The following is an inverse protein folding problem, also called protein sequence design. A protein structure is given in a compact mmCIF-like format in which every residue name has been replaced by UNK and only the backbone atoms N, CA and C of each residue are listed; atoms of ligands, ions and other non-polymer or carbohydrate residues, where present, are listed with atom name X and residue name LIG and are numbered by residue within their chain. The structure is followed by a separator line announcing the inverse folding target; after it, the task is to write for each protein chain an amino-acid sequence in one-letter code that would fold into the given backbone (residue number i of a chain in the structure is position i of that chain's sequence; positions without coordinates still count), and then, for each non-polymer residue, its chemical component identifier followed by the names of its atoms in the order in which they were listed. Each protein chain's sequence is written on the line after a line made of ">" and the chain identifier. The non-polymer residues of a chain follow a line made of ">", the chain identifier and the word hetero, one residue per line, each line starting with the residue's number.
data_IF_236380448243
#
_entry.id   IF_236380448243
#
_cell.length_a   1.000
_cell.length_b   1.000
_cell.length_c   1.000
_cell.angle_alpha   90.00
_cell.angle_beta   90.00
_cell.angle_gamma   90.00
#
_symmetry.space_group_name_H-M   'P 1'
#
loop_
_entity.id
_entity.type
_entity.pdbx_description
1 polymer ?
#
# COMPACT_ATOMS: atom_id res chain seq x y z
N UNK A 1 21.86 -12.96 -4.58
CA UNK A 1 21.23 -11.50 -4.71
C UNK A 1 20.34 -11.10 -5.40
N UNK A 2 18.76 -11.06 -5.06
CA UNK A 2 17.76 -10.70 -6.10
C UNK A 2 17.65 -8.48 -5.53
N UNK A 3 17.69 -7.88 -6.44
CA UNK A 3 17.46 -6.93 -6.47
C UNK A 3 16.10 -6.51 -6.32
N UNK A 4 15.39 -6.33 -4.99
CA UNK A 4 13.74 -6.13 -5.24
C UNK A 4 13.49 -4.83 -5.02
N UNK A 5 12.33 -4.35 -5.62
CA UNK A 5 11.53 -3.16 -5.25
C UNK A 5 10.31 -3.34 -4.82
N UNK A 6 9.44 -2.86 -3.51
CA UNK A 6 8.38 -3.03 -3.08
C UNK A 6 7.75 -2.15 -3.08
N UNK A 7 6.24 -2.16 -3.78
CA UNK A 7 5.34 -1.17 -3.86
C UNK A 7 4.34 -1.54 -3.31
N UNK A 8 3.83 -0.58 -1.55
CA UNK A 8 2.70 -0.81 -1.68
C UNK A 8 2.03 -0.01 -0.75
N UNK A 9 1.42 -0.89 0.48
CA UNK A 9 0.67 0.11 1.56
C UNK A 9 1.25 -0.14 3.02
N UNK A 10 0.22 -0.02 4.09
CA UNK A 10 1.20 -0.23 5.68
C UNK A 10 1.19 -2.03 5.39
N UNK A 11 0.44 -2.99 4.66
CA UNK A 11 0.89 -4.44 4.55
C UNK A 11 2.89 -4.51 3.56
N UNK A 12 2.88 -4.07 3.43
CA UNK A 12 4.50 -3.05 2.82
C UNK A 12 5.75 -3.10 3.74
N UNK A 13 4.92 -1.91 5.07
CA UNK A 13 5.55 -1.34 5.53
C UNK A 13 5.73 -2.51 6.64
N UNK A 14 5.01 -3.42 7.12
CA UNK A 14 5.26 -3.74 8.56
C UNK A 14 6.36 -4.55 9.03
N UNK A 15 7.20 -4.51 9.74
CA UNK A 15 8.47 -5.16 9.74
C UNK A 15 8.30 -6.36 10.31
N UNK A 16 7.54 -7.00 10.42
CA UNK A 16 7.69 -8.43 10.47
C UNK A 16 6.74 -9.66 9.54
N UNK A 17 6.39 -8.79 8.81
CA UNK A 17 5.73 -9.72 7.31
C UNK A 17 6.48 -9.45 6.32
N UNK A 18 6.05 -9.29 5.05
CA UNK A 18 6.77 -9.28 4.06
C UNK A 18 7.58 -8.91 3.81
N UNK A 19 8.34 -7.33 4.29
CA UNK A 19 9.59 -6.62 4.36
C UNK A 19 10.58 -7.58 5.40
N UNK A 20 10.57 -8.24 6.12
CA UNK A 20 11.55 -8.97 6.72
C UNK A 20 11.78 -9.91 5.77
N UNK A 21 10.84 -10.93 5.11
CA UNK A 21 11.05 -11.82 4.19
C UNK A 21 12.22 -11.74 3.20
N UNK A 22 11.59 -10.49 2.78
CA UNK A 22 12.78 -9.66 1.83
C UNK A 22 13.98 -9.27 2.41
N UNK A 23 14.10 -8.95 3.44
CA UNK A 23 15.43 -8.00 4.61
C UNK A 23 16.62 -9.00 3.47
N UNK A 24 16.65 -10.31 3.82
CA UNK A 24 17.74 -10.95 3.09
C UNK A 24 18.19 -10.80 1.74
N UNK A 25 17.50 -9.72 1.28
CA UNK A 25 17.88 -9.25 -0.14
C UNK A 25 17.91 -8.00 -0.49
N UNK A 26 18.51 -7.46 -1.48
CA UNK A 26 18.64 -5.99 -1.81
C UNK A 26 17.26 -5.70 -2.07
N UNK A 27 16.73 -4.74 -0.69
CA UNK A 27 15.38 -4.68 -0.82
C UNK A 27 15.34 -2.96 -0.93
N UNK A 28 15.12 -2.30 -1.52
CA UNK A 28 14.04 -1.15 -1.84
C UNK A 28 12.91 -0.91 -1.84
N UNK A 29 12.21 -0.49 -0.62
CA UNK A 29 11.03 0.00 -0.37
C UNK A 29 10.31 1.28 0.05
N UNK A 30 9.39 1.46 -1.49
CA UNK A 30 8.84 2.50 -1.32
C UNK A 30 7.12 2.89 -1.12
N UNK A 31 7.01 1.80 -0.13
CA UNK A 31 5.32 1.47 0.57
C UNK A 31 5.24 2.74 1.24
N UNK A 32 4.36 3.57 1.19
CA UNK A 32 3.68 4.30 2.37
C UNK A 32 2.15 4.08 2.95
N UNK A 33 1.97 4.12 3.95
CA UNK A 33 1.18 4.00 4.66
C UNK A 33 -0.75 4.76 4.50
N UNK A 34 -1.49 3.80 4.30
CA UNK A 34 -3.19 4.63 3.67
C UNK A 34 -3.27 5.42 2.57
N UNK A 35 -2.16 4.70 1.64
CA UNK A 35 -1.93 5.27 0.06
C UNK A 35 -2.83 4.38 -0.87
N UNK A 36 -3.20 4.95 -1.72
CA UNK A 36 -4.03 3.99 -3.04
C UNK A 36 -2.61 3.35 -4.30
N UNK A 37 -3.54 2.41 -5.03
CA UNK A 37 -2.91 2.45 -6.34
C UNK A 37 -2.14 3.32 -6.86
N UNK A 38 -2.63 4.77 -6.81
CA UNK A 38 -1.76 6.12 -7.30
C UNK A 38 -0.61 6.16 -6.72
N UNK A 39 -0.40 6.00 -4.98
CA UNK A 39 0.70 6.39 -4.96
C UNK A 39 1.90 5.27 -5.15
N UNK A 40 1.75 3.90 -5.26
CA UNK A 40 2.29 3.03 -6.49
C UNK A 40 3.37 3.71 -7.34
N UNK A 41 1.94 4.29 -8.19
CA UNK A 41 2.49 4.38 -9.36
C UNK A 41 3.08 6.45 -9.07
N UNK A 42 3.13 7.06 -8.49
CA UNK A 42 3.85 7.88 -8.30
C UNK A 42 5.30 7.42 -7.76
N UNK A 43 5.50 6.30 -6.60
CA UNK A 43 6.67 5.93 -6.49
C UNK A 43 7.68 5.49 -8.18
N UNK A 44 6.68 4.61 -8.53
CA UNK A 44 7.08 3.95 -9.99
C UNK A 44 7.95 5.50 -10.82
N UNK A 45 7.11 5.96 -10.81
CA UNK A 45 7.55 7.18 -11.78
C UNK A 45 8.93 7.90 -11.24
N UNK A 46 8.90 8.38 -9.66
CA UNK A 46 9.60 9.26 -8.68
C UNK A 46 10.98 8.54 -8.94
N UNK A 47 10.93 7.22 -8.93
CA UNK A 47 12.27 6.51 -8.48
C UNK A 47 12.61 5.43 -10.18
N UNK A 48 12.03 5.60 -11.06
CA UNK A 48 11.79 5.02 -11.93
C UNK A 48 13.84 4.72 -11.95
N UNK A 49 14.80 5.42 -12.29
CA UNK A 49 15.88 5.15 -12.66
C UNK A 49 16.56 3.97 -11.66
N UNK A 50 15.72 3.87 -10.73
CA UNK A 50 16.52 2.75 -9.26
C UNK A 50 15.61 1.51 -9.99
N UNK A 51 13.98 1.69 -10.14
CA UNK A 51 13.63 0.27 -10.32
C UNK A 51 13.81 -0.24 -11.92
N UNK A 52 14.40 0.48 -12.84
CA UNK A 52 14.66 -0.33 -14.18
C UNK A 52 15.87 -0.97 -13.94
N UNK A 53 16.28 -0.94 -13.03
CA UNK A 53 17.87 -1.94 -12.45
C UNK A 53 17.01 -3.48 -11.54
N UNK A 54 16.20 -3.20 -10.82
CA UNK A 54 15.43 -3.87 -10.01
C UNK A 54 15.26 -5.29 -10.77
N UNK A 55 15.77 -6.59 -10.15
CA UNK A 55 15.57 -7.77 -10.39
C UNK A 55 13.50 -8.16 -10.91
N UNK A 56 13.30 -7.84 -9.55
CA UNK A 56 11.84 -7.99 -9.33
C UNK A 56 11.32 -6.61 -8.44
N UNK A 57 10.23 -6.29 -8.86
CA UNK A 57 8.96 -5.53 -8.17
C UNK A 57 7.78 -6.51 -7.61
N UNK A 58 7.39 -6.43 -6.33
CA UNK A 58 6.28 -6.42 -5.75
C UNK A 58 5.59 -5.59 -5.57
N UNK A 59 4.16 -5.41 -5.74
CA UNK A 59 2.75 -4.35 -5.63
C UNK A 59 1.81 -4.75 -4.94
N UNK A 60 1.73 -4.30 -4.11
CA UNK A 60 0.38 -4.70 -3.25
C UNK A 60 -0.67 -3.03 -3.19
N UNK A 61 -1.91 -3.12 -3.56
CA UNK A 61 -2.36 -1.53 -3.46
C UNK A 61 -3.95 -2.00 -3.20
N UNK A 62 -4.50 -2.84 -3.17
CA UNK A 62 -5.92 -3.17 -3.42
C UNK A 62 -6.54 -2.91 -2.11
N UNK A 63 -6.15 -3.37 -0.66
CA UNK A 63 -6.74 -3.18 0.08
C UNK A 63 -6.69 -1.50 0.53
N UNK A 64 -5.65 -0.44 -0.18
CA UNK A 64 -5.76 1.32 0.49
C UNK A 64 -6.86 1.07 -0.54
N UNK A 65 -6.84 0.69 -2.13
CA UNK A 65 -7.80 1.26 -2.96
C UNK A 65 -8.99 0.99 -2.80
N UNK A 66 -9.66 -0.27 -1.82
CA UNK A 66 -10.55 -0.58 -1.40
C UNK A 66 -10.92 0.42 0.24
N UNK A 67 -10.26 0.53 1.15
CA UNK A 67 -10.63 1.50 2.40
C UNK A 67 -10.44 2.99 1.81
N UNK A 68 -9.78 3.52 0.93
CA UNK A 68 -10.13 5.18 0.66
C UNK A 68 -11.65 5.51 -0.78
N UNK A 69 -11.81 4.42 -1.60
CA UNK A 69 -13.51 4.15 -1.71
C UNK A 69 -14.13 4.40 -0.58
N UNK A 70 -14.12 3.76 0.52
CA UNK A 70 -15.09 3.75 1.63
C UNK A 70 -15.06 4.61 2.90
N UNK A 71 -13.95 5.12 2.81
CA UNK A 71 -13.52 5.94 4.03
C UNK A 71 -13.67 7.42 3.35
N UNK A 72 -12.86 7.86 2.36
CA UNK A 72 -12.79 9.30 1.35
C UNK A 72 -13.97 9.11 0.56
N UNK A 73 -14.40 8.08 0.02
CA UNK A 73 -15.60 8.31 -0.87
C UNK A 73 -15.27 8.70 -2.24
N UNK A 74 -13.60 8.22 -2.67
CA UNK A 74 -12.94 8.54 -3.70
C UNK A 74 -13.88 7.07 -4.92
N UNK A 75 -14.80 7.88 -6.21
CA UNK A 75 -15.47 7.27 -7.26
C UNK A 75 -14.59 5.96 -7.63
N UNK A 76 -15.10 5.09 -7.76
CA UNK A 76 -15.09 3.69 -8.29
C UNK A 76 -14.49 3.98 -9.46
N UNK A 77 -14.95 5.02 -10.76
CA UNK A 77 -13.76 5.39 -11.67
C UNK A 77 -12.31 5.84 -11.87
N UNK A 78 -12.85 6.60 -10.40
CA UNK A 78 -11.36 7.32 -10.25
C UNK A 78 -9.97 6.37 -9.57
N UNK A 79 -10.82 5.34 -8.88
CA UNK A 79 -10.16 4.07 -8.36
C UNK A 79 -9.60 3.39 -9.52
N UNK A 80 -10.61 3.19 -10.48
CA UNK A 80 -10.40 2.12 -12.04
C UNK A 80 -9.29 3.06 -12.99
N UNK A 81 -9.45 4.51 -13.04
CA UNK A 81 -8.48 4.46 -14.00
C UNK A 81 -7.11 4.79 -12.99
N UNK A 82 -6.63 4.90 -11.74
CA UNK A 82 -5.42 4.70 -10.71
C UNK A 82 -4.43 3.69 -10.68
N UNK A 83 -5.94 1.93 -10.82
CA UNK A 83 -5.20 0.80 -11.24
C UNK A 83 -4.63 0.63 -12.63
N UNK A 84 -5.66 0.71 -13.51
CA UNK A 84 -5.50 0.67 -14.83
C UNK A 84 -4.36 1.69 -15.12
N UNK A 85 -3.44 3.00 -15.03
CA UNK A 85 -2.52 3.37 -14.48
C UNK A 85 -1.31 2.81 -14.10
N UNK A 86 -0.86 2.57 -12.88
CA UNK A 86 -0.45 2.05 -12.30
C UNK A 86 0.49 0.60 -12.76
N UNK A 87 -0.81 -0.24 -13.34
CA UNK A 87 -0.85 -1.54 -14.11
C UNK A 87 0.14 -1.56 -15.66
N UNK A 88 -0.25 -0.28 -16.32
CA UNK A 88 0.36 0.01 -17.32
C UNK A 88 1.81 0.51 -17.16
N UNK A 89 1.76 1.27 -16.40
CA UNK A 89 3.49 1.78 -15.95
C UNK A 89 4.15 0.48 -15.71
N UNK A 90 3.84 -0.51 -14.60
CA UNK A 90 4.44 -1.71 -14.13
C UNK A 90 5.05 -2.44 -15.66
N UNK A 91 3.50 -2.56 -16.60
CA UNK A 91 4.00 -3.43 -17.41
C UNK A 91 5.11 -3.08 -18.73
N UNK A 92 5.79 -1.60 -18.46
CA UNK A 92 6.39 -0.74 -19.31
C UNK A 92 7.99 -0.83 -18.34
N UNK A 93 8.07 -1.14 -17.68
CA UNK A 93 9.55 -1.24 -16.51
C UNK A 93 10.41 -2.55 -17.52
N UNK A 94 9.78 -3.47 -18.14
CA UNK A 94 11.03 -4.49 -18.27
C UNK A 94 11.60 -5.19 -16.93
N UNK A 95 11.24 -4.99 -16.13
CA UNK A 95 11.56 -5.84 -14.74
C UNK A 95 10.31 -6.66 -14.69
N UNK A 96 11.03 -8.18 -13.84
CA UNK A 96 9.95 -9.45 -13.30
C UNK A 96 8.77 -8.51 -12.50
N UNK A 97 7.37 -8.41 -12.30
CA UNK A 97 6.28 -7.94 -11.69
C UNK A 97 5.28 -8.80 -10.87
N UNK A 98 5.30 -8.80 -9.94
CA UNK A 98 4.06 -9.46 -9.42
C UNK A 98 3.42 -8.88 -8.05
N UNK A 99 2.29 -8.71 -8.78
CA UNK A 99 1.11 -8.22 -7.84
C UNK A 99 0.28 -9.34 -6.92
N UNK A 100 0.65 -8.51 -5.55
CA UNK A 100 -0.59 -9.18 -4.65
C UNK A 100 -1.79 -8.79 -4.62
N UNK A 101 -2.62 -9.45 -4.59
CA UNK A 101 -4.11 -9.20 -3.62
C UNK A 101 -4.45 -9.96 -3.06
N UNK A 102 -4.42 -8.59 -2.06
CA UNK A 102 -4.33 -9.21 -0.28
C UNK A 102 -6.29 -9.36 -0.27
N UNK A 103 -6.51 -9.89 1.13
CA UNK A 103 -8.00 -10.87 0.82
C UNK A 103 -8.50 -9.33 1.64
N UNK A 104 -9.90 -8.96 1.13
CA UNK A 104 -10.56 -7.79 1.17
C UNK A 104 -11.87 -8.40 2.47
N UNK A 105 -11.39 -8.39 3.57
CA UNK A 105 -12.21 -9.38 4.66
C UNK A 105 -13.33 -8.10 5.57
N UNK A 106 -13.19 -6.82 5.57
CA UNK A 106 -14.09 -5.78 6.31
C UNK A 106 -15.49 -5.86 6.02
N UNK A 107 -16.33 -6.69 6.54
CA UNK A 107 -17.83 -6.64 5.99
C UNK A 107 -18.38 -5.39 6.87
N UNK A 108 -17.77 -4.14 6.70
CA UNK A 108 -18.56 -2.70 6.93
C UNK A 108 -18.75 -2.27 5.49
N UNK A 109 -17.88 -2.45 4.81
CA UNK A 109 -17.72 -1.40 3.61
C UNK A 109 -17.46 -2.77 2.54
N UNK A 110 -18.37 -1.56 1.03
CA UNK A 110 -18.77 -2.30 0.31
C UNK A 110 -17.47 -2.31 -1.03
N UNK A 111 -18.23 -3.27 -1.90
CA UNK A 111 -17.62 -3.20 -2.93
C UNK A 111 -16.18 -3.72 -3.39
N UNK A 112 -15.76 -5.03 -2.22
CA UNK A 112 -14.34 -5.51 -2.51
C UNK A 112 -14.12 -6.17 -3.40
N UNK A 113 -15.36 -7.34 -3.96
CA UNK A 113 -15.47 -7.84 -5.37
C UNK A 113 -15.31 -7.08 -6.26
N UNK A 114 -15.76 -5.98 -6.49
CA UNK A 114 -15.53 -5.06 -7.69
C UNK A 114 -14.24 -4.48 -7.97
N UNK A 115 -13.60 -4.24 -6.95
CA UNK A 115 -12.36 -3.48 -7.05
C UNK A 115 -11.20 -4.72 -7.17
N UNK A 116 -11.23 -5.55 -6.47
CA UNK A 116 -10.53 -7.01 -6.90
C UNK A 116 -10.84 -7.19 -8.24
N UNK A 117 -11.82 -7.52 -9.11
CA UNK A 117 -12.44 -7.45 -10.40
C UNK A 117 -11.55 -6.61 -11.10
N UNK A 118 -11.60 -5.15 -10.87
CA UNK A 118 -11.28 -4.44 -11.42
C UNK A 118 -9.50 -4.34 -11.75
N UNK A 119 -8.73 -4.73 -10.15
CA UNK A 119 -7.68 -5.28 -10.16
C UNK A 119 -7.34 -6.33 -11.09
N UNK A 120 -8.17 -7.17 -10.78
CA UNK A 120 -7.88 -8.21 -11.83
C UNK A 120 -7.76 -8.30 -13.44
N UNK A 121 -8.59 -7.52 -13.72
CA UNK A 121 -8.86 -7.16 -15.10
C UNK A 121 -7.73 -6.30 -15.33
N UNK A 122 -7.08 -5.66 -14.59
CA UNK A 122 -5.99 -4.76 -15.99
C UNK A 122 -4.55 -5.48 -15.27
N UNK A 123 -4.75 -6.06 -14.46
CA UNK A 123 -3.26 -7.48 -14.12
C UNK A 123 -3.46 -8.13 -15.55
N UNK A 124 -4.78 -8.55 -15.81
CA UNK A 124 -4.38 -9.66 -17.20
C UNK A 124 -4.66 -9.10 -18.44
N UNK A 125 -4.99 -7.89 -18.22
CA UNK A 125 -4.98 -7.03 -19.60
C UNK A 125 -3.61 -6.60 -19.89
N UNK A 126 -2.52 -6.38 -19.01
CA UNK A 126 -1.49 -5.79 -19.34
C UNK A 126 -0.28 -7.07 -18.77
N UNK A 127 -0.83 -8.41 -18.80
CA UNK A 127 -0.40 -9.63 -18.59
C UNK A 127 0.24 -9.88 -17.60
N UNK A 128 0.46 -8.84 -16.30
CA UNK A 128 1.28 -8.78 -14.96
C UNK A 128 1.05 -10.95 -14.28
N UNK A 129 2.02 -10.80 -13.85
CA UNK A 129 1.86 -12.20 -13.11
C UNK A 129 1.90 -11.49 -11.37
N UNK A 130 0.43 -12.33 -10.57
CA UNK A 130 -0.16 -12.04 -9.52
C UNK A 130 -0.34 -13.37 -8.52
N UNK A 131 -0.77 -12.92 -7.16
CA UNK A 131 -0.46 -14.04 -6.34
C UNK A 131 -1.73 -13.46 -5.61
N UNK A 132 -3.20 -14.01 -6.28
CA UNK A 132 -4.76 -13.73 -5.14
C UNK A 132 -4.72 -14.48 -4.42
N UNK A 133 -4.38 -13.86 -3.42
CA UNK A 133 -4.47 -14.36 -1.83
C UNK A 133 -6.21 -14.01 -1.44
N UNK A 134 -7.13 -12.99 -2.06
CA UNK A 134 -8.25 -12.91 -1.84
C UNK A 134 -9.05 -14.00 -2.04
N UNK A 135 -8.97 -14.48 -3.14
CA UNK A 135 -9.43 -15.67 -4.13
C UNK A 135 -8.94 -16.73 -3.02
N UNK A 136 -7.65 -16.82 -2.86
CA UNK A 136 -7.39 -18.14 -2.28
C UNK A 136 -7.95 -18.81 -1.18
N UNK A 137 -8.34 -16.91 -0.46
CA UNK A 137 -9.02 -16.86 1.30
C UNK A 137 -10.30 -17.10 1.16
N UNK A 138 -11.32 -16.82 0.29
CA UNK A 138 -12.41 -16.90 -0.80
C UNK A 138 -12.86 -19.09 -0.45
N UNK A 139 -11.93 -19.48 -1.50
CA UNK A 139 -12.10 -20.75 -1.88
C UNK A 139 -11.85 -21.72 -0.75
N UNK A 140 -11.03 -21.19 0.12
CA UNK A 140 -10.51 -22.45 1.57
C UNK A 140 -11.49 -21.85 2.44
N UNK A 141 -12.18 -20.94 2.20
CA UNK A 141 -13.03 -20.85 3.92
C UNK A 141 -12.31 -20.29 4.45
N UNK A 142 -11.17 -19.71 4.26
CA UNK A 142 -10.20 -19.22 5.49
C UNK A 142 -10.85 -17.69 6.12
N UNK A 143 -11.09 -17.26 5.49
CA UNK A 143 -11.55 -16.12 6.15
C UNK A 143 -12.62 -15.75 7.51
N UNK A 144 -13.65 -16.75 7.82
CA UNK A 144 -13.81 -17.34 8.80
C UNK A 144 -12.83 -17.70 9.97
N UNK A 145 -11.66 -18.48 9.89
CA UNK A 145 -10.72 -18.92 10.84
C UNK A 145 -9.68 -17.64 11.42
N UNK A 146 -8.88 -17.02 10.23
CA UNK A 146 -8.06 -16.08 9.78
C UNK A 146 -8.57 -14.86 10.22
N UNK A 147 -9.29 -14.16 10.96
CA UNK A 147 -10.03 -12.81 10.73
C UNK A 147 -9.28 -11.36 11.06
N UNK A 148 -8.96 -10.68 10.01
CA UNK A 148 -8.22 -9.56 10.20
C UNK A 148 -9.12 -8.62 11.13
N UNK A 149 -9.38 -8.57 11.92
CA UNK A 149 -9.69 -7.51 12.79
C UNK A 149 -9.75 -6.13 12.77
N UNK A 150 -8.24 -5.53 12.12
CA UNK A 150 -7.45 -4.34 12.22
C UNK A 150 -7.34 -4.15 11.01
N UNK A 151 -8.74 -3.45 9.87
CA UNK A 151 -8.21 -2.85 8.94
C UNK A 151 -7.50 -3.54 7.56
N UNK A 152 -8.14 -4.92 7.55
CA UNK A 152 -7.11 -5.95 6.52
C UNK A 152 -6.16 -6.32 6.53
N UNK A 153 -5.15 -6.19 7.90
CA UNK A 153 -4.11 -6.75 8.16
C UNK A 153 -3.54 -8.46 7.82
N UNK A 154 -3.82 -9.02 7.04
CA UNK A 154 -3.03 -10.51 6.86
C UNK A 154 -2.17 -10.49 8.44
N UNK A 155 -2.14 -11.91 8.83
CA UNK A 155 -0.78 -12.13 9.88
C UNK A 155 0.07 -12.07 9.24
N UNK A 156 1.23 -11.46 10.09
CA UNK A 156 2.76 -11.06 9.61
C UNK A 156 3.61 -12.58 9.35
N UNK A 157 3.09 -13.18 9.85
CA UNK A 157 3.56 -15.11 9.55
C UNK A 157 3.11 -15.26 8.01
N UNK A 158 2.29 -14.94 7.77
CA UNK A 158 1.57 -15.06 6.16
C UNK A 158 2.44 -14.21 4.99
N UNK A 159 2.58 -13.04 6.22
CA UNK A 159 3.49 -12.39 4.80
C UNK A 159 4.56 -12.62 4.65
N UNK A 160 5.19 -13.27 5.84
CA UNK A 160 6.39 -13.21 5.61
C UNK A 160 6.53 -14.98 4.35
N UNK A 161 5.79 -15.76 4.95
CA UNK A 161 6.00 -16.73 3.76
C UNK A 161 5.87 -16.62 2.90
N UNK A 162 4.36 -15.58 2.48
CA UNK A 162 4.37 -15.48 0.93
C UNK A 162 5.75 -14.67 0.50
N UNK A 163 6.63 -14.04 0.57
CA UNK A 163 7.41 -13.06 0.44
C UNK A 163 8.52 -14.20 0.01
N UNK A 164 8.73 -15.35 1.12
CA UNK A 164 9.74 -16.06 1.03
C UNK A 164 10.15 -16.84 0.41
N UNK A 165 8.46 -17.15 -0.54
CA UNK A 165 7.62 -17.95 -1.59
C UNK A 165 8.00 -17.49 -3.02
N UNK A 166 7.92 -15.92 -2.47
CA UNK A 166 7.90 -15.10 -4.27
C UNK A 166 9.40 -15.28 -4.53
N UNK A 167 10.24 -14.73 -3.64
CA UNK A 167 11.82 -15.34 -4.07
C UNK A 167 11.92 -16.48 -4.21
N UNK A 168 11.65 -17.76 -3.99
CA UNK A 168 11.79 -19.16 -4.45
C UNK A 168 10.71 -18.93 -6.02
N UNK A 169 9.82 -18.38 -6.52
CA UNK A 169 9.44 -18.08 -7.64
C UNK A 169 10.19 -17.29 -8.07
N UNK A 170 11.06 -16.59 -8.43
CA UNK A 170 12.10 -15.76 -9.27
C UNK A 170 12.10 -16.26 -10.48
N UNK A 171 13.00 -17.29 -10.90
CA UNK A 171 13.13 -17.87 -12.02
C UNK A 171 11.99 -17.95 -12.56
N UNK A 172 10.83 -18.29 -12.06
CA UNK A 172 9.74 -18.73 -12.92
C UNK A 172 9.28 -17.74 -13.34
N UNK A 173 9.39 -16.69 -12.63
CA UNK A 173 8.88 -15.50 -12.76
C UNK A 173 8.82 -14.80 -14.69
N UNK A 174 7.86 -13.85 -15.48
CA UNK A 174 8.48 -13.41 -16.25
C UNK A 174 8.84 -12.11 -16.57
N UNK A 175 9.51 -11.82 -17.05
CA UNK A 175 10.13 -9.95 -17.71
C UNK A 175 8.84 -9.99 -19.14
N UNK A 176 8.13 -8.74 -18.63
CA UNK A 176 7.04 -7.99 -19.58
C UNK A 176 7.93 -6.83 -20.37
N UNK A 177 7.42 -6.48 -21.50
CA UNK A 177 7.88 -5.65 -22.10
C UNK A 177 7.12 -4.99 -23.22
N UNK A 178 5.57 -4.32 -22.02
CA UNK A 178 4.49 -3.83 -23.28
C UNK A 178 5.24 -2.75 -23.73
N UNK A 179 4.69 -2.18 -24.82
CA UNK A 179 4.77 -0.69 -25.31
C UNK A 179 3.81 0.32 -25.18
N UNK A 180 3.38 0.95 -24.41
CA UNK A 180 2.86 1.16 -24.25
C UNK A 180 2.57 2.54 -23.44
N UNK A 181 2.33 4.24 -24.57
CA UNK A 181 2.43 4.82 -24.57
C UNK A 181 1.47 5.77 -24.49
N UNK A 182 0.07 6.24 -23.71
CA UNK A 182 -0.93 7.39 -23.31
C UNK A 182 -1.05 8.17 -22.88
N UNK A 183 -0.33 8.33 -21.80
CA UNK A 183 0.37 9.51 -20.69
C UNK A 183 1.14 9.76 -20.40
N UNK A 184 1.68 10.58 -20.06
CA UNK A 184 3.19 11.14 -19.62
C UNK A 184 2.61 11.59 -18.05
N UNK A 185 3.45 10.55 -17.36
CA UNK A 185 3.55 11.74 -15.64
C UNK A 185 4.55 12.78 -15.21
N UNK A 186 4.30 13.23 -14.50
CA UNK A 186 5.53 14.24 -14.27
C UNK A 186 5.61 14.31 -12.27
N UNK A 187 6.31 15.13 -12.01
CA UNK A 187 6.94 14.85 -10.10
C UNK A 187 7.34 16.33 -10.37
N UNK A 188 6.66 17.04 -9.60
CA UNK A 188 6.89 19.16 -9.51
C UNK A 188 7.46 18.95 -8.29
N UNK A 189 9.13 19.12 -7.60
CA UNK A 189 9.19 19.12 -6.36
C UNK A 189 10.35 20.24 -6.18
N UNK A 190 10.78 21.08 -7.08
CA UNK A 190 11.62 21.65 -7.08
C UNK A 190 10.91 23.19 -7.27
N UNK A 191 10.27 23.34 -5.94
CA UNK A 191 9.87 24.70 -5.77
C UNK A 191 10.98 25.92 -5.22
N UNK A 192 10.82 27.14 -5.71
CA UNK A 192 11.88 28.06 -4.92
C UNK A 192 11.19 28.60 -3.57
N UNK A 193 11.57 27.61 -2.59
CA UNK A 193 11.24 27.39 -1.32
C UNK A 193 12.27 27.18 -0.23
N UNK A 194 11.91 27.47 1.51
CA UNK A 194 12.68 27.00 2.43
C UNK A 194 12.00 24.74 2.03
N UNK A 195 13.23 24.77 2.12
CA UNK A 195 13.78 23.10 2.34
C UNK A 195 14.11 22.39 3.67
N UNK A 196 13.17 22.14 4.48
CA UNK A 196 13.86 20.97 5.96
C UNK A 196 14.01 19.38 5.11
N UNK A 197 14.62 19.05 5.39
CA UNK A 197 14.68 17.44 5.51
C UNK A 197 14.20 16.57 6.80
N UNK A 198 13.02 16.03 6.51
CA UNK A 198 12.42 14.91 7.36
C UNK A 198 12.73 13.78 7.37
N UNK A 199 13.06 12.98 8.40
CA UNK A 199 13.22 11.65 8.66
C UNK A 199 12.36 11.15 9.87
N UNK A 200 12.36 9.26 9.24
CA UNK A 200 12.32 8.33 10.60
C UNK A 200 13.03 7.39 10.46
N UNK A 201 12.54 6.25 11.16
CA UNK A 201 13.11 4.41 11.14
C UNK A 201 12.94 4.41 9.35
N UNK A 202 11.70 4.68 8.71
CA UNK A 202 11.60 3.78 7.74
C UNK A 202 11.78 4.84 6.40
N UNK A 203 11.64 6.41 6.51
CA UNK A 203 11.16 7.73 5.75
C UNK A 203 12.53 8.82 5.90
N UNK A 204 12.86 9.20 4.92
CA UNK A 204 13.72 10.55 4.30
C UNK A 204 13.28 11.28 3.35
N UNK A 205 12.70 12.47 3.54
CA UNK A 205 12.30 13.28 2.37
C UNK A 205 12.71 14.88 2.50
N UNK A 206 12.86 15.19 1.15
CA UNK A 206 13.12 17.13 1.61
C UNK A 206 11.77 17.66 1.01
N UNK A 207 11.72 18.58 2.03
CA UNK A 207 10.30 19.14 2.28
C UNK A 207 10.12 20.28 2.15
N UNK A 208 9.40 21.25 1.44
CA UNK A 208 9.24 22.66 0.74
C UNK A 208 7.80 22.85 2.23
N UNK A 209 8.28 24.16 2.55
CA UNK A 209 7.44 24.79 3.82
C UNK A 209 6.79 25.65 2.94
N UNK A 210 5.38 25.53 3.10
CA UNK A 210 4.48 26.28 2.89
C UNK A 210 3.59 27.72 3.72
N UNK A 211 3.94 28.64 3.94
CA UNK A 211 4.04 29.17 5.09
C UNK A 211 3.33 30.68 4.08
N UNK A 212 4.13 31.04 3.28
CA UNK A 212 3.22 31.85 2.23
C UNK A 212 2.55 31.53 1.23
N UNK A 213 1.95 32.68 0.81
CA UNK A 213 1.37 32.03 -0.78
C UNK A 213 2.39 32.07 -1.91
N UNK A 214 2.69 30.82 -2.70
CA UNK A 214 3.69 30.65 -3.53
C UNK A 214 3.32 30.75 -4.97
N UNK A 215 3.53 31.34 -6.08
CA UNK A 215 3.10 31.42 -7.50
C UNK A 215 4.09 30.11 -7.84
N UNK A 216 3.27 28.62 -8.85
CA UNK A 216 4.07 27.99 -9.06
C UNK A 216 3.55 28.03 -10.73
N UNK A 217 4.90 27.44 -11.57
CA UNK A 217 4.36 27.28 -12.79
C UNK A 217 5.23 25.71 -13.47
N UNK A 218 4.67 24.73 -14.14
CA UNK A 218 4.38 23.77 -14.18
C UNK A 218 4.30 22.58 -15.40
N UNK A 219 4.54 23.77 -16.44
CA UNK A 219 3.95 23.99 -17.41
C UNK A 219 2.15 23.83 -18.36
N UNK A 220 1.62 24.07 -19.21
CA UNK A 220 0.11 23.88 -19.37
C UNK A 220 -0.43 22.32 -19.86
N UNK A 221 -1.91 22.74 -19.58
CA UNK A 221 -2.22 21.49 -20.26
C UNK A 221 -2.38 19.79 -19.59
N UNK A 222 -1.41 20.05 -18.24
CA UNK A 222 -1.34 19.02 -17.08
C UNK A 222 -2.34 19.32 -15.85
N UNK A 223 -3.01 17.49 -15.41
CA UNK A 223 -3.78 17.87 -14.82
C UNK A 223 -3.19 16.74 -13.51
N UNK A 224 -2.91 17.80 -12.29
CA UNK A 224 -2.59 17.17 -10.86
C UNK A 224 -3.88 16.32 -10.49
N UNK A 225 -2.83 15.24 -10.25
CA UNK A 225 -3.90 14.05 -9.67
C UNK A 225 -3.44 13.71 -8.39
N UNK A 226 -2.48 13.82 -7.35
CA UNK A 226 -1.85 14.43 -6.25
C UNK A 226 -0.78 14.79 -5.66
N UNK A 227 -1.08 14.84 -4.02
CA UNK A 227 0.26 15.69 -3.80
C UNK A 227 0.79 14.45 -2.38
N UNK A 228 2.29 14.38 -2.65
CA UNK A 228 3.45 14.11 -1.42
C UNK A 228 3.18 15.33 -0.53
N UNK A 229 2.66 14.77 0.73
CA UNK A 229 3.14 15.74 2.18
C UNK A 229 3.56 14.84 3.53
N UNK A 230 4.74 16.00 3.78
CA UNK A 230 4.84 15.42 5.41
C UNK A 230 5.01 16.85 6.17
N UNK A 231 3.98 16.96 7.05
CA UNK A 231 3.83 17.80 7.65
C UNK A 231 4.30 17.66 9.45
N UNK A 232 4.81 18.65 10.00
CA UNK A 232 5.44 18.70 11.45
C UNK A 232 4.12 18.57 12.51
N UNK A 233 2.78 19.11 12.16
CA UNK A 233 1.78 19.45 12.75
C UNK A 233 0.86 19.09 11.46
N UNK A 234 -0.64 19.33 12.20
CA UNK A 234 -1.62 18.76 11.35
C UNK A 234 -1.67 20.44 10.30
N UNK A 235 -1.74 20.40 8.79
CA UNK A 235 -1.74 21.16 8.39
C UNK A 235 -3.14 20.84 7.03
N UNK A 236 -3.01 22.49 5.88
CA UNK A 236 -3.78 22.31 5.23
C UNK A 236 -3.35 23.35 4.11
N UNK A 237 -3.70 22.85 2.88
CA UNK A 237 -3.52 22.97 1.59
C UNK A 237 -3.96 23.40 1.18
N UNK A 238 -3.88 25.00 0.08
CA UNK A 238 -4.50 25.33 -0.46
C UNK A 238 -4.30 25.85 -2.16
N UNK A 239 -4.51 24.70 -2.99
CA UNK A 239 -3.93 25.15 -4.58
C UNK A 239 -5.30 25.52 -5.34
N UNK A 240 -4.92 26.87 -5.98
CA UNK A 240 -5.99 28.06 -6.32
C UNK A 240 -5.23 28.28 -7.59
N UNK A 241 -6.21 28.92 -8.73
CA UNK A 241 -6.07 29.39 -9.78
C UNK A 241 -7.15 30.27 -10.49
N UNK A 242 -7.49 31.17 -11.30
CA UNK A 242 -8.98 31.88 -11.79
C UNK A 242 -9.92 31.12 -11.71
N UNK A 243 -10.08 29.54 -12.36
CA UNK A 243 -10.49 28.84 -12.34
C UNK A 243 -10.87 27.54 -11.56
N UNK A 244 -10.02 27.60 -10.31
CA UNK A 244 -10.14 26.25 -9.81
C UNK A 244 -9.61 26.62 -8.51
N UNK A 245 -10.12 25.73 -7.40
CA UNK A 245 -9.75 26.05 -5.96
C UNK A 245 -9.83 24.49 -5.04
N UNK A 246 -9.14 24.09 -4.80
CA UNK A 246 -8.45 22.94 -3.96
C UNK A 246 -8.25 23.21 -2.64
N UNK A 247 -8.60 22.52 -1.89
CA UNK A 247 -8.20 22.44 -0.37
C UNK A 247 -8.06 21.18 0.49
N UNK A 248 -6.88 21.16 0.95
CA UNK A 248 -6.81 19.78 1.51
C UNK A 248 -6.42 19.62 2.61
N UNK A 249 -6.74 18.96 3.99
CA UNK A 249 -5.88 19.18 4.98
C UNK A 249 -4.47 17.36 4.57
N UNK A 250 -3.64 18.08 5.77
CA UNK A 250 -2.46 16.71 5.79
C UNK A 250 -2.13 16.49 6.95
N UNK A 251 -1.98 15.72 8.05
CA UNK A 251 -1.48 15.07 9.24
C UNK A 251 0.20 15.21 9.80
N UNK A 252 0.69 14.32 10.33
CA UNK A 252 2.25 14.67 10.52
C UNK A 252 2.76 13.37 10.04
N UNK A 253 2.15 12.29 9.28
CA UNK A 253 2.37 11.26 8.75
C UNK A 253 3.01 11.76 7.62
N UNK A 254 3.81 10.58 6.74
CA UNK A 254 4.36 11.14 5.79
C UNK A 254 2.89 9.94 4.68
N UNK A 255 2.25 11.21 3.59
CA UNK A 255 1.51 10.99 3.26
C UNK A 255 1.47 11.31 2.07
N UNK A 256 0.68 10.31 1.06
CA UNK A 256 0.16 10.52 -0.18
C UNK A 256 -1.24 10.83 -0.35
N UNK A 257 -2.05 12.04 -1.25
CA UNK A 257 -3.23 12.56 -1.35
C UNK A 257 -3.69 12.16 -2.49
N UNK A 258 -4.23 11.83 -3.44
CA UNK A 258 -5.81 11.27 -4.28
C UNK A 258 -6.02 12.81 -4.42
N UNK A 259 -6.06 13.09 -5.69
CA UNK A 259 -6.85 14.00 -5.98
C UNK A 259 -7.77 13.73 -7.08
N UNK A 260 -9.37 14.11 -6.47
CA UNK A 260 -10.28 13.39 -7.51
C UNK A 260 -10.72 14.52 -8.33
N UNK A 261 -10.49 15.62 -7.65
CA UNK A 261 -10.76 17.23 -8.90
C UNK A 261 -9.63 17.05 -9.74
N UNK A 262 -10.85 17.31 -11.13
CA UNK A 262 -10.33 17.68 -12.52
C UNK A 262 -9.44 19.16 -12.43
N UNK A 263 -8.87 18.95 -11.68
CA UNK A 263 -7.19 20.21 -11.70
C UNK A 263 -6.28 19.88 -13.02
N UNK A 264 -6.85 20.78 -14.20
CA UNK A 264 -6.11 21.44 -15.13
C UNK A 264 -5.55 22.71 -14.72
N UNK A 265 -4.10 22.23 -14.91
CA UNK A 265 -3.05 23.34 -15.22
C UNK A 265 -2.92 24.14 -16.47
N UNK A 266 -3.46 25.31 -16.59
CA UNK A 266 -3.53 25.81 -17.43
C UNK A 266 -2.42 27.71 -17.83
N UNK A 267 -2.26 27.71 -16.57
CA UNK A 267 -1.11 28.64 -16.59
C UNK A 267 -0.25 28.88 -15.13
N UNK A 268 0.50 29.72 -14.34
CA UNK A 268 0.47 29.60 -13.13
C UNK A 268 -0.65 29.29 -12.21
N UNK A 269 -0.47 28.40 -10.58
CA UNK A 269 -1.33 28.42 -10.01
C UNK A 269 -0.70 29.05 -8.75
N UNK A 270 -1.83 28.97 -7.30
CA UNK A 270 -1.32 29.81 -6.33
C UNK A 270 -1.15 28.15 -5.20
N UNK A 271 -0.19 28.01 -4.38
CA UNK A 271 0.39 26.95 -3.08
C UNK A 271 0.33 27.90 -2.41
N UNK A 272 -0.90 27.79 -1.73
CA UNK A 272 -1.06 28.71 0.34
C UNK A 272 -1.31 27.83 1.39
N UNK A 273 -0.73 27.79 2.71
CA UNK A 273 -1.20 27.25 3.79
C UNK A 273 -2.52 27.73 3.75
N UNK A 274 -3.99 27.05 4.56
CA UNK A 274 -5.34 27.62 3.91
C UNK A 274 -6.14 27.45 5.28
N UNK A 275 -7.24 27.91 6.01
CA UNK A 275 -7.72 27.35 7.06
C UNK A 275 -9.15 27.09 6.54
N UNK A 276 -9.61 27.03 4.83
CA UNK A 276 -10.95 26.80 4.39
C UNK A 276 -11.41 25.54 4.80
N UNK A 277 -12.48 24.99 4.22
CA UNK A 277 -13.40 23.64 4.35
C UNK A 277 -12.59 23.04 3.38
N UNK A 278 -11.71 21.99 3.83
CA UNK A 278 -11.51 20.95 2.68
C UNK A 278 -12.64 20.38 1.43
N UNK A 279 -12.01 20.51 0.24
CA UNK A 279 -12.67 20.45 -1.09
C UNK A 279 -12.83 18.97 -0.88
N UNK A 280 -11.96 18.27 -0.46
CA UNK A 280 -12.06 16.83 -0.35
C UNK A 280 -11.60 15.77 0.96
N UNK A 281 -11.70 14.68 1.35
CA UNK A 281 -12.10 14.02 2.60
C UNK A 281 -10.49 13.78 2.69
N UNK A 282 -9.75 13.90 3.50
CA UNK A 282 -8.63 13.29 4.02
C UNK A 282 -8.32 12.19 5.36
N UNK A 283 -7.18 11.43 5.11
CA UNK A 283 -7.29 10.08 6.22
C UNK A 283 -6.81 11.15 7.34
N UNK A 284 -7.05 10.24 8.61
CA UNK A 284 -6.67 10.44 10.04
C UNK A 284 -6.25 11.87 10.24
N UNK A 285 -7.19 13.02 9.61
CA UNK A 285 -6.47 14.49 10.31
C UNK A 285 -7.88 14.31 11.11
N UNK A 286 -7.52 14.67 12.62
CA UNK A 286 -7.99 14.75 13.53
C UNK A 286 -8.81 16.03 13.41
N UNK A 287 -10.06 16.45 13.97
CA UNK A 287 -10.76 17.83 13.93
C UNK A 287 -10.31 18.25 14.97
N UNK A 288 -9.34 19.23 14.45
CA UNK A 288 -9.03 20.35 15.39
C UNK A 288 -10.07 20.80 16.10
N UNK A 289 -10.33 20.59 17.44
CA UNK A 289 -10.89 21.38 18.65
C UNK A 289 -10.35 23.17 18.61
N UNK A 290 -10.37 23.64 17.36
CA UNK A 290 -10.68 24.91 17.96
C UNK A 290 -8.99 26.33 18.03
N UNK A 291 -8.10 25.46 17.39
CA UNK A 291 -6.93 25.85 17.80
C UNK A 291 -6.65 26.68 16.32
N UNK A 292 -6.61 28.10 16.26
CA UNK A 292 -6.92 29.23 15.52
C UNK A 292 -5.15 29.75 14.70
N UNK A 293 -4.10 28.63 14.57
CA UNK A 293 -3.43 28.89 13.83
C UNK A 293 -3.15 27.55 13.20
N UNK A 294 -3.43 27.09 11.93
CA UNK A 294 -2.82 26.11 11.18
C UNK A 294 -1.11 26.37 11.03
N UNK A 295 -0.52 24.65 11.47
CA UNK A 295 0.58 25.34 11.05
C UNK A 295 1.93 25.37 9.87
N UNK A 296 2.68 25.85 9.37
CA UNK A 296 3.10 25.16 7.80
C UNK A 296 2.64 24.16 7.10
N UNK A 297 2.68 23.95 5.90
CA UNK A 297 2.03 23.06 5.31
C UNK A 297 3.70 22.60 4.74
N UNK A 298 4.05 20.65 5.15
CA UNK A 298 4.52 20.12 3.98
C UNK A 298 4.89 19.67 2.99
N UNK A 299 5.47 20.53 1.74
CA UNK A 299 5.38 19.54 0.50
C UNK A 299 6.15 19.04 -0.08
N UNK A 300 6.19 17.88 -0.32
CA UNK A 300 6.96 17.55 -0.99
C UNK A 300 7.44 17.04 -2.40
N UNK A 301 6.23 16.80 -2.82
CA UNK A 301 5.95 17.02 -4.57
C UNK A 301 4.54 17.03 -5.04
N UNK A 302 4.10 18.01 -5.80
CA UNK A 302 2.69 17.65 -6.55
C UNK A 302 3.11 16.44 -7.88
N UNK A 303 2.22 15.74 -8.23
CA UNK A 303 2.05 14.73 -9.08
C UNK A 303 0.78 14.83 -10.04
N UNK A 304 1.34 15.11 -11.72
CA UNK A 304 0.80 15.05 -12.81
C UNK A 304 0.56 14.07 -13.74
N UNK A 305 -0.36 14.34 -14.66
CA UNK A 305 -0.27 13.45 -15.73
C UNK A 305 -0.67 14.37 -17.05
N UNK A 306 -0.14 14.15 -18.18
CA UNK A 306 -0.81 14.93 -19.50
C UNK A 306 -0.97 13.64 -20.41
N UNK A 307 -1.51 14.00 -21.66
CA UNK A 307 -2.03 13.17 -22.45
C UNK A 307 -0.59 13.00 -23.65
N UNK A 308 -0.36 12.27 -23.91
CA UNK A 308 0.84 11.54 -24.70
C UNK A 308 0.35 12.02 -26.18
N UNK A 309 1.72 12.27 -27.16
CA UNK A 309 1.47 12.76 -28.23
C UNK A 309 1.29 11.61 -29.23
N UNK A 310 1.88 10.48 -28.89
CA UNK A 310 2.89 9.09 -29.11
C UNK A 310 1.44 8.43 -28.82
N UNK A 311 0.40 7.38 -29.51
CA UNK A 311 -0.04 6.70 -29.35
C UNK A 311 0.50 5.40 -29.58
N UNK A 312 1.45 4.99 -29.04
CA UNK A 312 1.56 3.33 -29.39
C UNK A 312 1.56 2.59 -27.72
N UNK A 313 0.34 1.06 -28.77
CA UNK A 313 -0.09 -0.09 -28.09
C UNK A 313 0.32 -1.30 -28.56
N UNK A 314 1.04 -1.95 -27.48
CA UNK A 314 1.47 -3.21 -27.90
C UNK A 314 1.08 -4.39 -26.44
N UNK A 315 0.73 -4.98 -26.75
CA UNK A 315 0.37 -5.99 -25.53
C UNK A 315 0.83 -7.66 -26.04
N UNK A 316 1.72 -8.38 -25.72
CA UNK A 316 2.21 -9.53 -25.63
C UNK A 316 1.98 -10.51 -24.91
N UNK A 317 2.00 -10.05 -23.52
CA UNK A 317 1.96 -11.05 -22.42
C UNK A 317 0.46 -11.78 -22.15
N UNK A 318 0.69 -12.71 -21.68
CA UNK A 318 -0.19 -13.46 -20.36
C UNK A 318 0.22 -13.28 -19.00
N UNK A 319 -0.86 -13.14 -18.04
CA UNK A 319 -0.90 -13.43 -16.85
C UNK A 319 -0.23 -14.61 -16.19
N UNK A 320 0.33 -15.11 -15.25
CA UNK A 320 0.50 -16.03 -14.61
C UNK A 320 -0.06 -16.04 -13.05
N UNK A 321 -1.17 -16.94 -12.65
CA UNK A 321 -1.61 -16.68 -11.25
C UNK A 321 -0.65 -17.99 -10.45
N UNK A 322 0.10 -17.15 -9.66
CA UNK A 322 1.20 -18.08 -8.93
C UNK A 322 0.52 -18.28 -7.51
N UNK A 323 -0.60 -18.82 -7.26
CA UNK A 323 -1.37 -18.75 -5.46
C UNK A 323 -0.79 -19.78 -5.29
N UNK A 324 -0.57 -21.27 -5.98
CA UNK A 324 -0.34 -22.25 -6.08
C UNK A 324 0.31 -22.25 -4.42
N UNK A 325 1.81 -22.03 -4.46
CA UNK A 325 2.10 -21.37 -3.29
C UNK A 325 1.81 -21.07 -2.04
N UNK A 326 0.67 -20.80 -2.03
CA UNK A 326 -0.20 -20.48 -0.71
C UNK A 326 -1.04 -21.34 0.02
N UNK A 327 -0.80 -22.73 -0.04
CA UNK A 327 -0.82 -24.40 0.43
C UNK A 327 -0.78 -24.04 1.70
N UNK A 328 0.32 -23.25 2.56
CA UNK A 328 1.07 -23.59 3.46
C UNK A 328 0.31 -23.10 4.79
N UNK A 329 -0.92 -22.30 4.04
CA UNK A 329 -1.72 -21.15 5.00
C UNK A 329 -3.06 -22.07 5.72
N UNK A 330 -3.23 -23.46 4.48
CA UNK A 330 -4.75 -24.37 4.58
C UNK A 330 -3.68 -25.09 5.86
N UNK A 331 -2.49 -25.48 5.50
CA UNK A 331 -1.51 -25.94 6.67
C UNK A 331 -1.87 -25.46 7.80
N UNK A 332 -1.19 -24.62 8.05
CA UNK A 332 -1.39 -23.49 9.14
C UNK A 332 -2.61 -23.50 9.98
N UNK A 333 -3.52 -23.38 9.23
CA UNK A 333 -5.02 -23.68 9.94
C UNK A 333 -5.40 -24.74 10.48
N UNK A 334 -4.80 -26.34 9.66
CA UNK A 334 -5.06 -27.63 10.54
C UNK A 334 -4.10 -27.52 11.35
N UNK A 335 -2.92 -27.54 11.40
CA UNK A 335 -2.16 -27.44 12.34
C UNK A 335 -2.75 -26.80 14.04
N UNK A 336 -3.31 -25.16 13.78
CA UNK A 336 -3.88 -25.00 14.70
C UNK A 336 -5.50 -25.62 14.93
N UNK A 337 -6.28 -26.12 14.18
CA UNK A 337 -7.29 -26.98 14.18
C UNK A 337 -6.93 -28.22 15.10
N UNK A 338 -5.66 -28.77 14.50
CA UNK A 338 -5.57 -29.78 15.66
C UNK A 338 -5.07 -29.72 17.30
N UNK A 339 -3.93 -28.70 17.16
CA UNK A 339 -3.46 -28.07 18.88
C UNK A 339 -4.73 -27.70 19.73
N UNK A 340 -5.59 -26.92 18.49
CA UNK A 340 -7.00 -26.67 19.93
C UNK A 340 -7.89 -27.71 20.08
N UNK A 341 -8.01 -28.54 19.08
CA UNK A 341 -8.40 -29.93 19.48
C UNK A 341 -8.17 -30.65 20.89
N UNK A 342 -6.77 -30.41 20.69
CA UNK A 342 -5.66 -31.83 21.69
C UNK A 342 -6.15 -30.92 22.84
N UNK A 343 -6.22 -29.03 23.03
CA UNK A 343 -5.87 -28.55 23.91
C UNK A 343 -7.43 -28.51 24.53
N UNK A 344 -8.35 -28.86 24.52
CA UNK A 344 -9.69 -28.92 24.50
C UNK A 344 -10.06 -30.21 24.58
N UNK A 345 -9.26 -31.52 24.44
CA UNK A 345 -9.50 -33.18 25.13
C UNK A 345 -9.07 -32.93 26.29
N UNK A 346 -7.56 -32.32 26.39
CA UNK A 346 -6.87 -32.25 27.51
C UNK A 346 -7.32 -31.36 28.74
N UNK A 347 -8.33 -30.34 28.67
CA UNK A 347 -8.51 -29.22 29.78
C UNK A 347 -8.95 -29.94 30.77
N UNK A 348 -9.67 -30.78 30.51
CA UNK A 348 -10.30 -32.27 31.97
C UNK A 348 -8.81 -32.13 32.64
N UNK A 349 -7.85 -32.55 32.34
CA UNK A 349 -6.58 -33.22 32.99
C UNK A 349 -5.53 -31.54 33.83
N UNK A 350 -5.79 -30.77 32.82
CA UNK A 350 -4.87 -30.15 33.02
C UNK A 350 -5.82 -28.79 34.29
N UNK A 351 -7.34 -28.89 34.10
CA UNK A 351 -8.04 -28.17 35.25
C UNK A 351 -7.52 -29.05 36.63
N UNK A 352 -7.77 -30.75 36.16
CA UNK A 352 -7.49 -31.30 37.29
C UNK A 352 -6.10 -31.17 37.71
N UNK A 353 -4.94 -30.96 36.85
CA UNK A 353 -3.53 -30.90 37.11
C UNK A 353 -3.42 -29.24 38.28
N UNK A 354 -4.20 -28.44 38.05
CA UNK A 354 -4.44 -27.34 38.45
C UNK A 354 -5.02 -27.20 39.86
N UNK A 355 -6.28 -28.10 40.20
CA UNK A 355 -7.26 -27.86 41.10
C UNK A 355 -6.37 -28.69 42.12
N UNK A 356 -5.43 -29.47 41.89
CA UNK A 356 -4.52 -30.52 42.61
C UNK A 356 -3.16 -29.96 42.92
N UNK A 357 -2.91 -28.51 42.55
CA UNK A 357 -1.16 -28.43 42.62
C UNK A 357 -0.79 -28.27 43.77
N UNK A 358 -1.24 -28.72 45.65
CA UNK A 358 -0.79 -28.99 46.12
C UNK A 358 -0.64 -30.34 46.63
N UNK A 359 -1.13 -31.30 45.67
CA UNK A 359 -1.19 -33.03 45.94
C UNK A 359 0.40 -33.24 45.70
N UNK A 360 1.13 -34.18 46.60
CA UNK A 360 2.44 -33.83 46.73
C UNK A 360 3.17 -34.73 45.35
N UNK A 361 1.95 -35.48 44.25
CA UNK A 361 2.68 -36.20 43.42
C UNK A 361 2.34 -35.32 42.69
N UNK A 362 1.33 -34.70 42.19
CA UNK A 362 1.37 -33.66 40.89
C UNK A 362 2.26 -32.81 41.34
N UNK A 363 3.32 -31.85 42.49
CA UNK A 363 4.12 -31.21 42.64
C UNK A 363 5.10 -32.32 42.23
N UNK A 364 5.33 -33.22 42.52
CA UNK A 364 6.84 -34.13 41.94
C UNK A 364 6.57 -34.28 40.24
N UNK A 365 5.41 -34.01 39.71
CA UNK A 365 5.17 -34.24 38.32
C UNK A 365 5.38 -33.10 37.75
N UNK A 366 4.99 -31.99 38.58
CA UNK A 366 5.47 -30.54 37.76
C UNK A 366 7.29 -29.99 37.80
N UNK A 367 7.76 -30.77 39.16
CA UNK A 367 9.55 -30.51 38.76
C UNK A 367 10.10 -31.30 38.21
N UNK A 368 9.42 -32.60 37.57
CA UNK A 368 9.93 -33.53 36.58
C UNK A 368 9.69 -32.71 35.27
N UNK A 369 8.61 -31.89 34.75
CA UNK A 369 8.65 -31.50 33.57
C UNK A 369 9.48 -30.83 33.01
N UNK A 370 10.41 -29.89 33.87
CA UNK A 370 10.90 -28.74 33.67
C UNK A 370 12.40 -29.96 33.38
N UNK A 371 12.38 -30.73 33.66
CA UNK A 371 14.02 -31.67 33.30
C UNK A 371 13.62 -32.72 31.98
N UNK A 372 12.34 -32.55 31.49
CA UNK A 372 12.32 -33.75 30.39
C UNK A 372 12.01 -32.80 29.21
N UNK A 373 11.92 -31.78 29.29
CA UNK A 373 11.90 -30.69 28.52
C UNK A 373 12.70 -29.73 27.87
N UNK A 374 14.35 -29.65 28.73
CA UNK A 374 14.90 -29.26 27.94
C UNK A 374 15.99 -30.75 27.22
#
# INVERSE_FOLDING_TARGET
>A
MIDIVLLGGSNSIKKNGLRKALSDECLKCYALGATSSLQNLYELVRHHEDIKKSSLIISESNVNDFHIHNILNISLSDIEINIKRLYRELSTTGCRVVVILLPLQTPKFKNAQKINSMHKHWINYYGLDYLDVDSYFECNELSSFFYFNNLDHPLDRHMYEIGKRLISLFENLSIKRNNICEEEFHIHSDFSLEKFENKNSIFYEKVNVIDNPVEVSVGKDKRVIGIHSWSYHNSKIKISSSEFCYIRSANTENQFHDISADFIITDSFYIEKSNDIDSEKSIRVLKSNGDSSISPFGLVSLFSVSSSKNKVCEINSVSVNVSDCLSFIVEDMNHIKQYMSYKRANRPLYQFFIKNKSNALISLIYKFKDKILK
#
